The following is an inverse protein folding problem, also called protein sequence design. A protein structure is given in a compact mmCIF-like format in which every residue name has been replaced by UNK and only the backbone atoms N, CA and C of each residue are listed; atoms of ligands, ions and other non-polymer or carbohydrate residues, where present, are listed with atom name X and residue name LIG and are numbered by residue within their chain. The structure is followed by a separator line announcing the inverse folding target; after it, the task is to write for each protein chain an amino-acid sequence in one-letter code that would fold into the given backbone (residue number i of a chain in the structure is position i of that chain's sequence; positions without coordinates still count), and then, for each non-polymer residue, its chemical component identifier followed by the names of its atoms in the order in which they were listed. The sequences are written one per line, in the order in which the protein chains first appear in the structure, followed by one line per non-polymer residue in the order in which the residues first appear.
data_IF_832788572986
#
_entry.id   IF_832788572986
#
_cell.length_a   1.000
_cell.length_b   1.000
_cell.length_c   1.000
_cell.angle_alpha   90.00
_cell.angle_beta   90.00
_cell.angle_gamma   90.00
#
_symmetry.space_group_name_H-M   'P 1'
#
loop_
_entity.id
_entity.type
_entity.pdbx_description
1 polymer ?
#
# COMPACT_ATOMS: atom_id res chain seq x y z
N UNK A 1 -7.40 27.42 -6.90
CA UNK A 1 -8.34 25.69 -7.92
C UNK A 1 -7.88 26.09 -9.46
N UNK A 2 -6.60 25.59 -9.76
CA UNK A 2 -6.61 25.61 -11.25
C UNK A 2 -6.21 24.16 -11.42
N UNK A 3 -6.58 24.34 -13.15
CA UNK A 3 -6.16 23.03 -13.62
C UNK A 3 -4.84 22.44 -14.33
N UNK A 4 -4.44 22.20 -14.19
CA UNK A 4 -2.46 21.44 -14.93
C UNK A 4 -2.68 20.39 -15.75
N UNK A 5 -1.96 20.80 -16.93
CA UNK A 5 -1.84 19.41 -17.99
C UNK A 5 -0.48 18.95 -17.33
N UNK A 6 -0.51 18.05 -17.41
CA UNK A 6 1.15 17.00 -17.58
C UNK A 6 1.11 16.09 -18.83
N UNK A 7 2.39 15.91 -19.22
CA UNK A 7 2.42 14.73 -20.68
C UNK A 7 2.31 15.69 -22.02
N UNK A 8 3.25 15.24 -22.47
CA UNK A 8 3.35 15.66 -23.73
C UNK A 8 1.87 15.77 -24.75
N UNK A 9 0.82 14.43 -24.55
CA UNK A 9 -0.18 14.39 -25.06
C UNK A 9 -1.18 15.62 -24.57
N UNK A 10 -0.77 16.07 -24.06
CA UNK A 10 -1.27 17.51 -23.86
C UNK A 10 -1.59 18.67 -24.31
N UNK A 11 -0.56 18.71 -25.41
CA UNK A 11 -0.50 19.57 -26.88
C UNK A 11 -1.74 19.86 -27.65
N UNK A 12 -2.26 18.21 -27.79
CA UNK A 12 -3.54 18.27 -28.87
C UNK A 12 -4.39 19.15 -28.23
N UNK A 13 -4.43 20.29 -29.37
CA UNK A 13 -5.99 21.13 -29.04
C UNK A 13 -7.14 20.48 -28.81
N UNK A 14 -7.20 19.12 -29.33
CA UNK A 14 -8.43 18.08 -29.17
C UNK A 14 -8.53 17.95 -27.93
N UNK A 15 -7.98 17.67 -27.02
CA UNK A 15 -7.73 17.34 -25.11
C UNK A 15 -7.99 18.76 -24.88
N UNK A 16 -7.47 19.43 -25.23
CA UNK A 16 -7.60 20.82 -24.26
C UNK A 16 -9.35 21.44 -23.82
N UNK A 17 -10.04 21.49 -25.36
CA UNK A 17 -11.27 21.79 -25.36
C UNK A 17 -12.18 20.82 -24.76
N UNK A 18 -11.94 19.61 -25.14
CA UNK A 18 -12.60 19.16 -24.36
C UNK A 18 -12.48 18.57 -23.09
N UNK A 19 -11.49 19.22 -22.26
CA UNK A 19 -11.56 19.16 -20.99
C UNK A 19 -11.90 20.43 -20.47
N UNK A 20 -11.46 21.26 -20.93
CA UNK A 20 -12.58 22.81 -20.83
C UNK A 20 -14.10 22.78 -20.75
N UNK A 21 -14.57 22.32 -21.79
CA UNK A 21 -16.11 21.57 -22.12
C UNK A 21 -16.59 20.86 -20.57
N UNK A 22 -15.77 20.10 -20.26
CA UNK A 22 -16.01 18.55 -19.10
C UNK A 22 -15.86 19.45 -17.94
N UNK A 23 -14.39 19.96 -17.59
CA UNK A 23 -14.15 21.11 -16.11
C UNK A 23 -14.97 22.16 -16.04
N UNK A 24 -15.66 23.18 -17.12
CA UNK A 24 -16.13 24.08 -17.44
C UNK A 24 -15.25 25.12 -17.37
N UNK A 25 -13.76 25.32 -16.95
CA UNK A 25 -12.56 25.90 -17.09
C UNK A 25 -11.55 25.74 -17.88
N UNK A 26 -10.84 26.60 -18.09
CA UNK A 26 -9.44 26.81 -18.90
C UNK A 26 -8.35 26.31 -18.35
N UNK A 27 -7.81 24.77 -18.85
CA UNK A 27 -6.95 24.02 -17.89
C UNK A 27 -5.31 25.02 -18.69
N UNK A 28 -4.74 25.27 -17.22
CA UNK A 28 -3.52 25.89 -17.27
C UNK A 28 -2.33 25.18 -17.86
N UNK A 29 -1.46 25.55 -18.62
CA UNK A 29 -0.34 24.97 -19.74
C UNK A 29 1.13 25.64 -19.19
N UNK A 30 1.55 24.45 -18.71
CA UNK A 30 2.96 24.91 -18.07
C UNK A 30 3.90 24.30 -19.63
N UNK A 31 4.86 25.29 -19.03
CA UNK A 31 6.03 25.22 -20.57
C UNK A 31 6.06 24.62 -20.82
N UNK A 32 6.72 23.38 -20.52
CA UNK A 32 7.23 21.77 -20.95
C UNK A 32 6.15 21.08 -19.82
N UNK A 33 5.30 20.65 -20.06
CA UNK A 33 4.38 19.51 -20.03
C UNK A 33 5.00 18.24 -20.05
N UNK A 34 5.92 17.74 -20.67
CA UNK A 34 6.23 16.59 -20.78
C UNK A 34 7.36 16.64 -19.75
N UNK A 35 8.23 17.67 -19.12
CA UNK A 35 9.76 17.58 -18.19
C UNK A 35 9.00 17.80 -16.90
N UNK A 36 7.88 18.47 -16.31
CA UNK A 36 7.39 18.72 -15.23
C UNK A 36 7.28 17.62 -14.39
N UNK A 37 7.02 16.32 -14.65
CA UNK A 37 6.76 14.93 -13.68
C UNK A 37 8.78 15.21 -13.19
N UNK A 38 9.60 15.06 -14.10
CA UNK A 38 11.08 15.09 -13.81
C UNK A 38 11.80 16.37 -13.07
N UNK A 39 11.52 17.40 -13.46
CA UNK A 39 11.42 18.56 -12.37
C UNK A 39 11.09 18.54 -10.97
N UNK A 40 9.94 18.10 -11.17
CA UNK A 40 8.73 17.54 -9.73
C UNK A 40 9.82 16.71 -8.97
N UNK A 41 10.41 15.67 -9.50
CA UNK A 41 11.30 14.51 -8.79
C UNK A 41 12.52 15.04 -8.45
N UNK A 42 13.16 15.48 -8.90
CA UNK A 42 14.14 16.12 -8.73
C UNK A 42 14.03 17.50 -7.35
N UNK A 43 13.24 18.09 -7.40
CA UNK A 43 12.85 18.85 -6.10
C UNK A 43 12.26 18.02 -4.90
N UNK A 44 12.36 16.78 -5.14
CA UNK A 44 11.96 15.88 -4.06
C UNK A 44 13.12 15.17 -3.15
N UNK A 45 13.79 15.03 -4.47
CA UNK A 45 15.31 14.56 -4.18
C UNK A 45 15.93 15.77 -3.39
N UNK A 46 16.13 17.46 -3.89
CA UNK A 46 16.47 18.02 -3.28
C UNK A 46 15.78 18.43 -1.85
N UNK A 47 14.78 18.49 -1.59
CA UNK A 47 14.02 18.44 -0.75
C UNK A 47 14.66 17.32 1.16
N UNK A 48 14.73 15.94 0.54
CA UNK A 48 15.22 15.07 0.95
C UNK A 48 16.29 15.18 1.46
N UNK A 49 17.42 15.59 0.74
CA UNK A 49 18.61 15.77 0.92
C UNK A 49 18.95 17.25 2.07
N UNK A 50 17.61 17.82 2.24
CA UNK A 50 17.52 19.17 3.14
C UNK A 50 18.05 20.13 2.27
N UNK A 51 17.84 20.84 0.76
CA UNK A 51 18.65 21.64 0.39
C UNK A 51 17.70 22.46 0.43
N UNK A 52 16.50 22.06 -0.07
CA UNK A 52 15.53 22.91 0.31
C UNK A 52 14.43 22.68 1.29
N UNK A 53 14.31 23.73 2.44
CA UNK A 53 13.99 23.87 3.41
C UNK A 53 12.24 24.50 3.32
N UNK A 54 11.00 24.39 4.29
CA UNK A 54 10.25 25.11 4.60
C UNK A 54 8.75 24.25 3.58
N UNK A 55 8.84 23.03 3.09
CA UNK A 55 7.62 22.05 2.26
C UNK A 55 7.50 21.10 2.99
N UNK A 56 6.61 21.15 3.20
CA UNK A 56 5.61 19.51 4.31
C UNK A 56 4.58 19.23 3.02
N UNK A 57 5.45 18.32 2.66
CA UNK A 57 4.92 17.31 1.78
C UNK A 57 3.37 16.22 2.37
N UNK A 58 2.61 16.03 2.30
CA UNK A 58 1.76 15.22 2.64
C UNK A 58 1.17 14.13 2.19
N UNK A 59 1.55 13.14 1.76
CA UNK A 59 0.92 11.84 0.65
C UNK A 59 -0.25 11.39 1.63
N UNK A 60 -0.60 10.90 0.45
CA UNK A 60 -1.89 9.67 0.79
C UNK A 60 -1.82 8.21 -0.11
N UNK A 61 -2.44 7.11 0.53
CA UNK A 61 -2.41 6.00 0.08
C UNK A 61 -3.32 6.01 -1.37
N UNK A 62 -2.77 5.28 -2.30
CA UNK A 62 -3.51 5.41 -3.53
C UNK A 62 -4.74 4.82 -3.67
N UNK A 63 -4.99 3.57 -3.12
CA UNK A 63 -5.72 2.41 -2.39
C UNK A 63 -5.86 1.53 -0.73
N UNK A 64 -7.15 1.88 -0.57
CA UNK A 64 -7.48 1.19 0.61
C UNK A 64 -6.74 -0.38 0.78
N UNK A 65 -6.91 -0.46 1.96
CA UNK A 65 -5.84 -1.91 2.94
C UNK A 65 -7.47 -2.74 3.80
N UNK A 66 -7.29 -4.06 3.12
CA UNK A 66 -8.49 -4.72 3.99
C UNK A 66 -7.77 -5.82 4.31
N UNK A 67 -8.16 -6.46 5.27
CA UNK A 67 -8.05 -7.82 5.95
C UNK A 67 -9.29 -9.02 5.38
N UNK A 68 -8.86 -10.24 5.05
CA UNK A 68 -10.02 -10.53 5.42
C UNK A 68 -9.45 -12.38 6.52
N UNK A 69 -10.45 -12.73 7.74
CA UNK A 69 -9.78 -13.81 7.68
C UNK A 69 -11.04 -15.10 7.69
N UNK A 70 -10.01 -16.24 7.56
CA UNK A 70 -10.96 -17.52 6.36
C UNK A 70 -11.64 -17.76 5.82
N UNK A 71 -11.12 -17.01 4.75
CA UNK A 71 -12.05 -16.72 3.50
C UNK A 71 -13.53 -15.71 3.35
N UNK A 72 -13.40 -15.51 4.92
CA UNK A 72 -14.58 -14.26 5.17
C UNK A 72 -14.73 -13.28 4.37
N UNK A 73 -15.55 -12.41 4.41
CA UNK A 73 -15.62 -10.57 3.62
C UNK A 73 -13.89 -9.82 4.25
N UNK A 74 -14.04 -8.83 3.50
CA UNK A 74 -12.82 -8.15 2.95
C UNK A 74 -13.35 -7.28 4.35
N UNK A 75 -12.64 -6.88 5.37
CA UNK A 75 -12.65 -5.81 6.36
C UNK A 75 -11.77 -5.03 6.25
N UNK A 76 -12.24 -3.27 5.90
CA UNK A 76 -11.11 -2.03 5.92
C UNK A 76 -10.26 -1.57 7.05
N UNK A 77 -8.87 -1.66 7.10
CA UNK A 77 -8.41 -1.14 7.89
C UNK A 77 -7.67 -0.03 7.56
N UNK A 78 -6.91 0.14 6.75
CA UNK A 78 -6.86 1.25 6.02
C UNK A 78 -7.41 2.11 4.87
N UNK A 79 -7.83 3.22 5.25
CA UNK A 79 -8.91 3.67 4.24
C UNK A 79 -7.73 4.09 2.82
N UNK A 80 -8.21 4.14 1.82
CA UNK A 80 -7.85 4.96 0.79
C UNK A 80 -7.91 6.74 0.79
N UNK A 81 -6.86 6.92 0.41
CA UNK A 81 -6.52 8.34 0.46
C UNK A 81 -6.58 9.24 1.79
N UNK A 82 -5.64 7.52 3.14
CA UNK A 82 -5.26 7.76 4.51
C UNK A 82 -4.35 8.79 3.80
N UNK A 83 -3.70 9.39 4.66
CA UNK A 83 -2.03 10.09 5.28
C UNK A 83 -0.94 9.07 5.52
N UNK A 84 0.05 9.19 4.23
CA UNK A 84 0.88 8.25 4.75
C UNK A 84 2.49 8.84 5.49
N UNK A 85 2.87 8.65 6.09
CA UNK A 85 3.09 6.89 6.47
C UNK A 85 1.71 6.99 7.82
N UNK A 86 1.15 5.87 7.46
CA UNK A 86 0.09 5.81 8.69
C UNK A 86 -0.09 4.09 9.66
N UNK A 87 -0.56 3.75 10.54
CA UNK A 87 -0.61 2.42 11.16
C UNK A 87 -2.08 2.58 11.38
N UNK A 88 -2.49 1.35 11.72
CA UNK A 88 -3.69 0.69 11.93
C UNK A 88 -3.78 -0.70 12.81
N UNK A 89 -4.46 -0.55 13.90
CA UNK A 89 -4.42 -1.96 14.62
C UNK A 89 -5.58 -2.55 14.59
N UNK A 90 -5.44 -3.83 13.87
CA UNK A 90 -6.70 -4.87 14.51
C UNK A 90 -6.74 -6.08 15.21
N UNK A 91 -7.17 -6.72 15.96
CA UNK A 91 -7.55 -7.60 17.04
C UNK A 91 -7.68 -8.64 16.15
N UNK A 92 -7.29 -9.62 16.19
CA UNK A 92 -7.67 -10.98 15.80
C UNK A 92 -7.64 -11.90 17.02
N UNK A 93 -9.00 -13.18 17.19
CA UNK A 93 -8.42 -14.19 17.92
C UNK A 93 -8.96 -15.38 17.91
N UNK A 94 -8.31 -16.09 18.48
CA UNK A 94 -8.42 -17.71 18.35
C UNK A 94 -10.10 -18.22 18.44
N UNK A 95 -10.68 -19.35 16.85
CA UNK A 95 -11.58 -19.57 16.94
C UNK A 95 -12.28 -21.03 17.25
N UNK A 96 -11.01 -21.82 17.53
CA UNK A 96 -10.94 -23.34 18.02
C UNK A 96 -10.29 -23.08 19.46
N UNK A 97 -10.51 -24.29 20.36
CA UNK A 97 -9.95 -24.52 21.51
C UNK A 97 -8.15 -25.00 21.33
N UNK A 98 -7.57 -24.57 21.86
CA UNK A 98 -6.15 -25.67 21.73
C UNK A 98 -5.09 -24.86 20.49
N UNK A 99 -6.05 -24.05 19.69
CA UNK A 99 -5.61 -23.63 18.38
C UNK A 99 -4.41 -22.56 18.48
N UNK A 100 -3.40 -23.37 17.80
CA UNK A 100 -1.96 -22.67 17.45
C UNK A 100 -1.70 -22.03 16.30
N UNK A 101 -2.63 -21.29 15.85
CA UNK A 101 -1.76 -20.64 14.59
C UNK A 101 -3.15 -19.91 14.19
N UNK A 102 -2.81 -18.84 13.36
CA UNK A 102 -3.91 -17.87 13.29
C UNK A 102 -3.77 -17.79 11.48
N UNK A 103 -4.54 -17.80 10.67
CA UNK A 103 -4.29 -17.42 8.58
C UNK A 103 -5.63 -16.42 8.42
N UNK A 104 -4.60 -15.25 7.79
CA UNK A 104 -5.30 -14.37 7.41
C UNK A 104 -4.77 -13.37 6.18
N UNK A 105 -5.72 -13.18 4.71
CA UNK A 105 -5.57 -12.69 3.80
C UNK A 105 -5.32 -10.97 3.75
N UNK A 106 -4.47 -10.37 3.19
CA UNK A 106 -4.18 -8.89 2.90
C UNK A 106 -4.67 -8.35 1.40
N UNK A 107 -5.32 -8.05 1.32
CA UNK A 107 -5.93 -7.36 0.08
C UNK A 107 -5.59 -5.78 -0.30
N UNK A 108 -5.69 -5.44 -1.35
CA UNK A 108 -5.86 -3.97 -1.97
C UNK A 108 -7.01 -3.35 -2.28
N UNK A 109 -7.76 -3.00 -1.94
CA UNK A 109 -9.27 -2.49 -1.97
C UNK A 109 -10.12 -2.46 -0.63
N UNK A 110 -10.85 -2.02 -0.72
CA UNK A 110 -12.40 -1.83 0.52
C UNK A 110 -13.82 -2.65 0.42
N UNK A 111 -13.96 -3.41 -1.12
CA UNK A 111 -14.69 -4.43 -1.10
C UNK A 111 -15.19 -5.29 0.26
N UNK A 112 -16.61 -5.68 0.07
CA UNK A 112 -16.38 -6.96 1.37
C UNK A 112 -16.04 -7.44 0.62
N UNK A 113 -16.29 -7.74 -0.75
CA UNK A 113 -16.35 -8.81 -1.58
C UNK A 113 -14.48 -9.34 -1.92
N UNK A 114 -14.29 -10.43 -1.69
CA UNK A 114 -12.44 -10.41 -2.13
C UNK A 114 -12.07 -10.77 -2.96
N UNK A 115 -12.96 -10.92 -4.39
CA UNK A 115 -12.63 -11.05 -5.66
C UNK A 115 -12.63 -9.49 -6.43
N UNK A 116 -13.50 -8.48 -5.53
CA UNK A 116 -13.37 -7.52 -5.78
C UNK A 116 -11.86 -6.87 -5.77
N UNK A 117 -11.48 -6.87 -4.99
CA UNK A 117 -10.10 -6.75 -4.50
C UNK A 117 -8.71 -7.38 -5.25
N UNK A 118 -8.21 -6.58 -4.74
CA UNK A 118 -6.00 -7.00 -5.51
C UNK A 118 -5.77 -7.81 -4.05
N UNK A 119 -5.29 -9.40 -4.28
CA UNK A 119 -5.06 -9.94 -2.93
C UNK A 119 -3.32 -9.80 -3.36
N UNK A 120 -2.61 -9.37 -1.84
CA UNK A 120 -1.37 -8.85 -1.81
C UNK A 120 -0.58 -10.16 -1.22
N UNK A 121 -1.13 -11.04 -0.68
CA UNK A 121 -0.84 -12.38 0.04
C UNK A 121 -1.20 -13.23 1.06
N UNK A 122 -1.29 -14.26 1.56
CA UNK A 122 -1.55 -14.59 2.77
C UNK A 122 -0.79 -15.22 3.69
N UNK A 123 -0.70 -14.43 5.28
CA UNK A 123 0.21 -14.38 6.44
C UNK A 123 -0.64 -15.36 7.58
N UNK A 124 0.24 -16.16 8.00
CA UNK A 124 0.01 -16.77 9.67
C UNK A 124 0.57 -16.38 10.38
N UNK A 125 0.21 -16.55 11.74
CA UNK A 125 0.91 -15.99 12.78
C UNK A 125 0.66 -17.92 13.64
N UNK A 126 1.81 -18.10 13.65
CA UNK A 126 2.84 -19.45 14.38
C UNK A 126 2.89 -19.03 15.83
N UNK A 127 3.00 -20.62 16.63
CA UNK A 127 3.32 -20.67 17.59
C UNK A 127 2.13 -19.79 19.20
N UNK A 128 1.19 -19.77 18.34
CA UNK A 128 0.10 -19.35 19.55
C UNK A 128 -0.02 -20.17 20.73
N UNK A 129 -0.08 -19.98 22.02
CA UNK A 129 -0.08 -20.41 23.13
C UNK A 129 -1.59 -21.20 23.31
N UNK A 130 -1.66 -22.29 23.73
CA UNK A 130 -2.90 -23.32 23.84
C UNK A 130 -3.78 -22.64 24.70
N UNK A 131 -4.72 -22.49 24.38
CA UNK A 131 -6.15 -21.98 25.07
C UNK A 131 -7.31 -21.75 24.40
N UNK A 132 -8.33 -21.74 25.49
CA UNK A 132 -9.97 -21.98 24.73
C UNK A 132 -10.08 -20.76 23.77
N UNK A 133 -11.05 -21.23 23.13
CA UNK A 133 -11.28 -20.51 21.81
C UNK A 133 -11.87 -19.08 22.40
N UNK A 134 -11.20 -17.92 21.69
CA UNK A 134 -11.07 -16.13 22.45
C UNK A 134 -10.16 -15.69 23.09
N UNK A 135 -9.26 -16.88 23.67
CA UNK A 135 -8.95 -16.54 24.96
C UNK A 135 -7.49 -15.62 24.56
N UNK A 136 -7.15 -16.42 23.46
CA UNK A 136 -5.77 -15.70 22.73
C UNK A 136 -6.28 -14.47 21.84
N UNK A 137 -5.24 -13.09 21.98
CA UNK A 137 -6.08 -12.19 21.39
C UNK A 137 -4.35 -11.96 21.02
N UNK A 138 -4.77 -11.38 19.66
CA UNK A 138 -3.24 -11.23 18.85
C UNK A 138 -3.44 -9.63 18.08
N UNK A 139 -3.07 -8.40 18.32
CA UNK A 139 -2.82 -7.59 17.83
C UNK A 139 -1.60 -7.59 16.79
N UNK A 140 -2.44 -7.43 15.26
CA UNK A 140 -1.96 -7.11 13.96
C UNK A 140 -2.32 -5.14 14.01
N UNK A 141 -0.30 -5.23 13.72
CA UNK A 141 -0.42 -3.73 13.26
C UNK A 141 -0.07 -3.97 11.85
N UNK A 142 -0.67 -2.96 11.12
CA UNK A 142 -0.52 -2.51 9.52
C UNK A 142 -0.11 -1.18 9.28
N UNK A 143 0.98 -1.22 8.65
CA UNK A 143 2.07 -0.36 8.39
C UNK A 143 1.86 0.39 7.14
N UNK A 144 1.45 1.27 6.72
CA UNK A 144 1.89 1.32 5.19
C UNK A 144 2.91 3.01 5.06
N UNK A 145 4.39 2.45 4.66
CA UNK A 145 5.53 3.78 4.47
C UNK A 145 5.38 5.09 3.43
N UNK A 146 5.84 5.84 3.48
CA UNK A 146 5.84 7.26 2.71
C UNK A 146 6.21 6.61 1.17
N UNK A 147 6.76 5.44 0.94
CA UNK A 147 7.03 4.46 -0.42
C UNK A 147 5.81 3.90 -0.91
N UNK A 148 4.64 3.61 -0.17
CA UNK A 148 3.77 2.64 -0.08
C UNK A 148 4.30 1.07 0.43
N UNK A 149 5.43 0.60 1.30
CA UNK A 149 5.63 -0.49 1.10
C UNK A 149 4.54 -1.09 2.71
N UNK A 150 3.86 -1.99 2.62
CA UNK A 150 3.14 -2.24 3.56
C UNK A 150 3.84 -3.17 4.54
N UNK A 151 4.04 -2.88 6.08
CA UNK A 151 4.29 -3.97 6.97
C UNK A 151 3.39 -4.33 7.83
N UNK A 152 3.56 -5.74 8.28
CA UNK A 152 3.06 -6.45 9.35
C UNK A 152 3.59 -7.26 10.19
N UNK A 153 3.05 -6.73 11.65
CA UNK A 153 3.59 -7.27 12.63
C UNK A 153 2.76 -7.65 13.71
N UNK A 154 3.08 -8.71 14.59
CA UNK A 154 1.81 -9.33 15.10
C UNK A 154 2.41 -9.68 16.72
N UNK A 155 1.78 -9.11 17.71
CA UNK A 155 2.07 -9.42 19.16
C UNK A 155 0.95 -9.93 19.57
N UNK A 156 0.90 -10.88 20.97
CA UNK A 156 -0.24 -11.46 22.02
C UNK A 156 -0.11 -9.85 22.86
N UNK A 157 -1.72 -9.98 23.29
CA UNK A 157 -2.08 -8.60 24.29
C UNK A 157 -1.26 -8.69 25.57
N UNK A 158 -1.46 -10.21 25.78
CA UNK A 158 -1.41 -10.89 27.24
C UNK A 158 -0.45 -10.51 27.59
N UNK A 159 0.43 -11.53 26.91
CA UNK A 159 1.84 -11.64 27.34
C UNK A 159 2.92 -10.63 26.98
N UNK A 160 2.43 -9.50 25.79
CA UNK A 160 3.27 -8.80 25.12
C UNK A 160 4.39 -8.99 24.41
N UNK A 161 4.12 -10.75 23.96
CA UNK A 161 5.21 -11.14 23.34
C UNK A 161 4.75 -11.35 21.65
N UNK A 162 6.22 -10.66 20.64
CA UNK A 162 5.94 -10.64 19.41
C UNK A 162 5.34 -11.96 18.90
N UNK A 163 4.66 -11.77 18.16
CA UNK A 163 4.58 -13.09 17.14
C UNK A 163 5.20 -13.33 16.04
N UNK A 164 5.96 -13.89 15.32
CA UNK A 164 6.52 -14.53 14.16
C UNK A 164 5.13 -14.43 12.72
N UNK A 165 5.14 -13.19 11.99
CA UNK A 165 4.46 -13.28 10.76
C UNK A 165 4.98 -14.36 9.95
N UNK A 166 4.34 -15.59 9.02
CA UNK A 166 5.10 -15.68 8.32
C UNK A 166 4.12 -15.57 6.82
N UNK A 167 4.81 -15.64 5.43
CA UNK A 167 3.93 -15.10 4.30
C UNK A 167 3.90 -16.73 4.05
N UNK A 168 2.66 -16.75 3.30
CA UNK A 168 1.85 -18.69 3.00
C UNK A 168 2.32 -18.25 1.44
N UNK A 169 1.32 -17.52 1.23
CA UNK A 169 1.41 -16.73 -0.35
C UNK A 169 1.67 -15.55 -0.76
N UNK A 170 2.45 -15.76 -2.30
CA UNK A 170 3.06 -14.52 -2.80
C UNK A 170 2.51 -14.45 -3.65
N UNK A 171 1.89 -12.85 -4.18
CA UNK A 171 1.19 -12.43 -5.23
C UNK A 171 2.05 -11.55 -6.29
N UNK A 172 3.42 -11.64 -5.56
CA UNK A 172 4.54 -10.61 -6.53
C UNK A 172 5.62 -11.43 -7.02
N UNK A 173 6.12 -10.81 -7.20
CA UNK A 173 7.68 -11.27 -7.60
C UNK A 173 8.85 -11.54 -6.06
N UNK A 174 9.30 -12.74 -6.50
CA UNK A 174 9.77 -13.53 -4.74
C UNK A 174 11.69 -12.78 -5.33
N UNK A 175 12.05 -12.51 -3.99
CA UNK A 175 12.98 -12.12 -3.66
C UNK A 175 14.31 -13.08 -4.98
N UNK A 176 14.05 -14.50 -4.76
CA UNK A 176 15.03 -14.89 -6.13
C UNK A 176 14.61 -14.35 -7.42
N UNK A 177 13.35 -14.23 -8.00
CA UNK A 177 13.07 -13.50 -9.06
C UNK A 177 13.48 -12.52 -9.52
N UNK A 178 13.38 -11.65 -8.38
CA UNK A 178 14.09 -10.27 -8.60
C UNK A 178 15.34 -10.18 -9.18
N UNK A 179 15.87 -10.92 -8.16
CA UNK A 179 17.36 -10.88 -8.22
C UNK A 179 17.75 -11.54 -9.52
N UNK A 180 16.65 -12.51 -10.47
CA UNK A 180 17.40 -13.44 -11.72
C UNK A 180 16.97 -12.13 -12.81
N UNK A 181 16.00 -11.59 -12.42
CA UNK A 181 15.67 -10.32 -13.33
C UNK A 181 16.37 -9.23 -13.71
N UNK A 182 17.49 -8.81 -12.66
CA UNK A 182 18.07 -8.25 -12.04
C UNK A 182 19.69 -8.19 -13.29
N UNK A 183 19.82 -9.22 -13.08
CA UNK A 183 20.74 -9.77 -13.49
C UNK A 183 20.84 -10.15 -15.29
N UNK A 184 19.75 -10.72 -15.45
CA UNK A 184 18.82 -10.71 -16.83
C UNK A 184 18.63 -9.47 -17.96
N UNK A 185 18.44 -8.46 -17.24
CA UNK A 185 18.75 -6.78 -17.60
C UNK A 185 19.81 -6.32 -17.30
N UNK A 186 20.98 -7.12 -16.34
CA UNK A 186 22.59 -6.32 -16.68
C UNK A 186 23.10 -6.60 -18.22
N UNK A 187 22.77 -7.88 -18.02
CA UNK A 187 23.31 -8.82 -19.32
C UNK A 187 23.08 -8.26 -20.70
N UNK A 188 21.69 -8.08 -20.13
CA UNK A 188 21.21 -7.73 -21.75
C UNK A 188 21.15 -6.14 -22.80
N UNK A 189 21.54 -5.10 -21.19
CA UNK A 189 22.46 -4.11 -21.44
C UNK A 189 23.69 -3.81 -21.89
N UNK A 190 24.82 -4.76 -22.10
CA UNK A 190 25.62 -4.95 -22.63
C UNK A 190 25.80 -5.33 -24.06
#
# INVERSE_FOLDING_TARGET
DEILLVGGMSHMPAIRRELARILGREPNMIANPEEVVAIGAALEVARLEGTIEGVLLVDVAARGVSLSIYNGPCEPVIAQSSVVPTRENRVLTTRHDDQTRIEFDVWEGESPEPFRNRHLGRYGIVDLPEAPAGDVLVLIEITIDTDGTIRLSAMELVSGERLQVEQLVHAGLSRADVVRLARQMAETSS
#
